data_IF_676935494502
#
_entry.id   IF_676935494502
#
_cell.length_a   1.000
_cell.length_b   1.000
_cell.length_c   1.000
_cell.angle_alpha   90.00
_cell.angle_beta   90.00
_cell.angle_gamma   90.00
#
_symmetry.space_group_name_H-M   'P 1'
#
loop_
_entity.id
_entity.type
_entity.pdbx_description
1 polymer ?
#
# COMPACT_ATOMS: atom_id res chain seq x y z
N UNK A 1 -8.94 2.12 -6.04
CA UNK A 1 -8.09 1.02 -5.91
C UNK A 1 -8.32 0.38 -4.50
N UNK A 2 -7.85 -1.22 -4.56
CA UNK A 2 -8.05 -1.56 -2.93
C UNK A 2 -7.74 -1.71 -2.32
N UNK A 3 -7.48 -1.68 -1.25
CA UNK A 3 -6.44 -1.16 0.24
C UNK A 3 -5.40 -0.84 -0.22
N UNK A 4 -5.04 -0.15 -1.16
CA UNK A 4 -3.92 0.90 -1.69
C UNK A 4 -3.17 0.03 -2.34
N UNK A 5 -3.78 -0.85 -3.46
CA UNK A 5 -2.52 -1.90 -4.27
C UNK A 5 -3.13 -1.43 -5.57
N UNK A 6 -1.80 -1.62 -6.16
CA UNK A 6 -1.70 -1.77 -7.96
C UNK A 6 -1.38 -2.81 -8.25
N UNK A 7 -2.12 -3.79 -9.34
CA UNK A 7 -1.30 -5.18 -9.95
C UNK A 7 -0.42 -4.58 -10.84
N UNK A 8 0.92 -5.52 -10.28
CA UNK A 8 1.92 -5.89 -9.99
C UNK A 8 2.09 -7.65 -11.13
N UNK A 9 1.12 -8.02 -11.59
CA UNK A 9 1.06 -9.19 -11.84
C UNK A 9 2.23 -9.66 -12.99
N UNK A 10 2.76 -10.92 -12.73
CA UNK A 10 3.61 -11.37 -13.74
C UNK A 10 3.63 -13.07 -14.08
N UNK A 11 3.39 -13.67 -15.18
CA UNK A 11 3.52 -14.73 -15.41
C UNK A 11 3.95 -15.98 -14.15
N UNK A 12 4.65 -15.74 -13.61
CA UNK A 12 5.35 -16.74 -12.68
C UNK A 12 3.89 -15.97 -11.20
N UNK A 13 3.82 -15.00 -10.87
CA UNK A 13 3.28 -14.10 -9.68
C UNK A 13 1.86 -13.48 -10.44
N UNK A 14 0.30 -14.23 -10.88
CA UNK A 14 -0.30 -13.70 -11.33
C UNK A 14 -1.16 -12.83 -10.39
N UNK A 15 -0.91 -12.79 -9.34
CA UNK A 15 -1.81 -12.41 -8.13
C UNK A 15 -0.84 -11.59 -7.38
N UNK A 16 -0.43 -10.78 -8.04
CA UNK A 16 0.93 -10.14 -7.51
C UNK A 16 0.24 -8.71 -7.27
N UNK A 17 0.79 -7.94 -6.05
CA UNK A 17 0.44 -6.50 -6.43
C UNK A 17 0.67 -5.57 -5.69
N UNK A 18 1.40 -4.23 -5.99
CA UNK A 18 2.15 -3.43 -4.85
C UNK A 18 1.12 -2.20 -4.02
N UNK A 19 1.73 -2.40 -3.02
CA UNK A 19 0.89 -1.39 -2.27
C UNK A 19 1.93 0.16 -2.71
N UNK A 20 0.59 1.52 -3.28
CA UNK A 20 1.68 2.95 -3.44
C UNK A 20 1.85 3.44 -2.76
N UNK A 21 1.57 3.31 -1.15
CA UNK A 21 2.26 3.94 -0.21
C UNK A 21 3.26 3.35 0.41
N UNK A 22 3.39 2.21 0.37
CA UNK A 22 4.40 1.13 0.84
C UNK A 22 5.85 1.00 -0.07
N UNK A 23 5.78 0.76 -1.41
CA UNK A 23 6.18 0.22 -2.18
C UNK A 23 6.46 -1.47 -2.25
N UNK A 24 6.21 -2.27 -1.31
CA UNK A 24 6.25 -3.39 -1.29
C UNK A 24 5.03 -4.80 -1.92
N UNK A 25 5.36 -5.20 -2.69
CA UNK A 25 4.80 -6.08 -3.10
C UNK A 25 4.07 -7.45 -2.03
N UNK A 26 2.78 -7.64 -2.01
CA UNK A 26 2.01 -9.05 -1.92
C UNK A 26 1.68 -10.24 -2.52
N UNK A 27 1.57 -11.50 -2.64
CA UNK A 27 0.90 -12.06 -3.87
C UNK A 27 -0.45 -12.89 -2.53
N UNK A 28 -1.57 -12.78 -3.17
CA UNK A 28 -2.83 -13.23 -2.94
C UNK A 28 -3.27 -14.12 -3.21
N UNK A 29 -3.60 -14.85 -2.12
CA UNK A 29 -4.88 -15.97 -2.58
C UNK A 29 -5.87 -15.76 -2.37
N UNK A 30 -6.67 -16.54 -3.19
CA UNK A 30 -7.98 -16.20 -3.77
C UNK A 30 -9.11 -15.91 -2.31
N UNK A 31 -8.84 -16.29 -1.24
CA UNK A 31 -9.68 -16.15 -0.12
C UNK A 31 -9.04 -14.92 0.75
N UNK A 32 -8.18 -14.44 0.17
CA UNK A 32 -7.06 -13.13 1.08
C UNK A 32 -8.02 -11.89 0.89
N UNK A 33 -8.41 -11.65 2.28
CA UNK A 33 -8.68 -10.27 1.84
C UNK A 33 -7.68 -9.07 1.79
N UNK A 34 -7.52 -8.29 0.76
CA UNK A 34 -6.53 -7.31 0.74
C UNK A 34 -5.95 -6.18 1.67
N UNK A 35 -6.85 -6.02 2.60
CA UNK A 35 -7.20 -5.22 3.48
C UNK A 35 -6.29 -5.77 4.99
N UNK A 36 -7.03 -7.04 5.05
CA UNK A 36 -6.14 -7.79 6.36
C UNK A 36 -4.64 -7.99 6.11
N UNK A 37 -4.76 -8.56 4.69
CA UNK A 37 -3.14 -8.55 4.11
C UNK A 37 -2.30 -7.74 4.42
N UNK A 38 -2.68 -6.30 4.18
CA UNK A 38 -2.17 -4.94 4.56
C UNK A 38 -1.88 -4.59 5.98
N UNK A 39 -2.63 -4.85 6.88
CA UNK A 39 -2.18 -4.80 7.77
C UNK A 39 -1.49 -5.43 8.63
N UNK A 40 -1.38 -6.56 8.38
CA UNK A 40 -0.59 -7.68 9.00
C UNK A 40 0.63 -7.55 8.45
N UNK A 41 0.88 -7.06 7.15
CA UNK A 41 1.78 -7.57 6.42
C UNK A 41 3.12 -5.25 6.56
N UNK A 42 2.05 -4.81 6.48
CA UNK A 42 2.81 -3.41 6.63
C UNK A 42 2.36 -1.95 7.61
N UNK A 43 2.64 -2.61 8.72
CA UNK A 43 1.97 -2.20 9.72
C UNK A 43 2.63 -0.56 9.74
N UNK A 44 3.55 0.09 9.48
CA UNK A 44 4.03 1.30 9.49
C UNK A 44 4.00 1.70 8.15
N UNK A 45 2.41 1.58 7.26
CA UNK A 45 2.68 1.93 6.18
C UNK A 45 1.45 3.27 6.74
N UNK A 46 1.78 4.37 6.07
CA UNK A 46 0.97 5.25 6.63
C UNK A 46 -0.67 5.37 6.22
N UNK A 47 -0.87 4.46 5.13
CA UNK A 47 -2.07 4.44 4.57
C UNK A 47 -2.71 3.39 5.43
N UNK A 48 -2.04 2.62 6.16
CA UNK A 48 -2.85 1.67 6.86
C UNK A 48 -3.03 1.99 8.21
N UNK A 49 -1.99 3.00 8.61
CA UNK A 49 -1.89 3.93 9.99
C UNK A 49 -3.58 5.03 10.40
N UNK A 50 -3.48 5.48 8.57
CA UNK A 50 -4.42 6.15 8.56
C UNK A 50 -6.25 4.98 8.66
N UNK A 51 -6.29 4.15 8.52
CA UNK A 51 -6.99 2.91 8.72
C UNK A 51 -8.40 3.56 8.06
N UNK A 52 -8.78 4.44 7.00
CA UNK A 52 -9.89 4.36 6.09
C UNK A 52 -9.21 4.25 4.68
N UNK A 53 -9.72 2.79 4.75
CA UNK A 53 -9.84 2.15 3.34
C UNK A 53 -10.72 2.62 2.05
N UNK A 54 -11.37 3.75 2.65
CA UNK A 54 -12.53 4.19 1.39
C UNK A 54 -11.78 5.88 0.97
N UNK A 55 -11.36 6.10 0.08
CA UNK A 55 -10.89 7.55 -0.21
C UNK A 55 -12.15 8.64 -0.12
N UNK A 56 -13.48 8.59 -0.19
CA UNK A 56 -14.07 9.22 -0.53
C UNK A 56 -13.94 10.04 0.77
N UNK A 57 -13.76 9.74 1.80
CA UNK A 57 -13.80 10.22 3.61
C UNK A 57 -12.65 10.76 3.42
N UNK A 58 -11.13 11.50 2.41
CA UNK A 58 -9.98 11.38 2.63
C UNK A 58 -10.04 13.44 2.80
N UNK A 59 -9.55 13.93 3.64
CA UNK A 59 -9.61 15.31 3.76
C UNK A 59 -8.74 15.67 2.86
N UNK A 60 -8.19 17.28 2.57
CA UNK A 60 -6.71 17.52 1.94
C UNK A 60 -5.86 17.68 3.29
N UNK A 61 -5.98 17.54 4.19
CA UNK A 61 -4.88 17.43 5.51
C UNK A 61 -4.44 15.88 5.50
N UNK A 62 -5.52 15.00 5.41
CA UNK A 62 -5.22 13.48 5.07
C UNK A 62 -4.48 13.45 3.75
N UNK A 63 -4.39 14.00 2.22
CA UNK A 63 -3.72 13.96 1.17
C UNK A 63 -2.26 14.20 1.43
N UNK A 64 -2.08 15.42 2.08
CA UNK A 64 -0.94 15.99 2.33
C UNK A 64 -0.13 14.96 3.07
N UNK A 65 -0.41 14.53 4.25
CA UNK A 65 0.22 13.79 5.29
C UNK A 65 0.98 12.57 4.52
N UNK A 66 -0.45 11.83 3.87
CA UNK A 66 0.26 10.63 2.57
C UNK A 66 1.03 10.86 1.91
N UNK A 67 1.31 11.67 1.11
CA UNK A 67 2.08 12.52 0.53
C UNK A 67 3.45 12.84 1.01
N UNK A 68 3.55 13.14 2.02
CA UNK A 68 4.99 13.30 2.97
C UNK A 68 5.06 12.15 3.35
N UNK A 69 4.27 11.50 4.13
CA UNK A 69 4.91 9.67 4.28
C UNK A 69 5.63 8.85 3.48
N UNK A 70 4.53 9.05 1.99
CA UNK A 70 5.24 8.48 0.70
C UNK A 70 6.36 8.76 0.13
N UNK A 71 6.83 10.32 0.25
CA UNK A 71 8.06 11.00 -0.54
C UNK A 71 9.58 10.54 0.71
N UNK A 72 8.77 9.85 2.11
CA UNK A 72 9.62 9.73 2.82
C UNK A 72 10.08 8.41 2.69
N UNK A 73 9.50 7.02 1.88
CA UNK A 73 9.34 5.80 2.07
C UNK A 73 9.96 5.81 0.54
N UNK A 74 9.74 6.64 -0.29
CA UNK A 74 10.47 6.37 -1.72
C UNK A 74 12.14 6.97 -1.50
N UNK A 75 12.27 7.87 -0.48
CA UNK A 75 13.46 8.09 -0.21
C UNK A 75 14.56 6.37 0.51
N UNK A 76 14.08 5.89 1.31
CA UNK A 76 14.59 4.60 1.83
C UNK A 76 14.27 3.47 0.76
N UNK A 77 13.52 3.86 -0.34
CA UNK A 77 13.39 2.68 -1.44
C UNK A 77 14.83 2.52 -2.00
N UNK A 78 15.19 4.11 -2.32
CA UNK A 78 16.29 4.66 -3.40
C UNK A 78 17.86 4.10 -2.52
N UNK A 79 18.11 4.25 -0.92
CA UNK A 79 19.36 3.99 -0.71
C UNK A 79 19.42 2.40 -0.68
N UNK A 80 18.65 1.38 -0.81
CA UNK A 80 18.72 -0.06 -0.90
C UNK A 80 19.00 -0.76 -2.12
N UNK A 81 19.06 0.13 -2.96
CA UNK A 81 19.44 -0.08 -4.57
C UNK A 81 20.65 0.61 -4.55
#
# INVERSE_FOLDING_TARGET
MRAGFVYTETTRYPTAAKCVFWFKELIFEKEDNPWEEHRSYAKNCGFVEFNKPDDNEWTRDTILKLAEDFRKASKETEKRT
#
